data_IF_553029530530
#
_entry.id   IF_553029530530
#
_cell.length_a   1.000
_cell.length_b   1.000
_cell.length_c   1.000
_cell.angle_alpha   90.00
_cell.angle_beta   90.00
_cell.angle_gamma   90.00
#
_symmetry.space_group_name_H-M   'P 1'
#
loop_
_entity.id
_entity.type
_entity.pdbx_description
1 polymer ?
#
# COMPACT_ATOMS: atom_id res chain seq x y z
N UNK A 1 -22.19 52.93 42.46
CA UNK A 1 -20.86 52.27 42.31
C UNK A 1 -21.14 51.50 41.17
N UNK A 2 -20.42 51.94 39.84
CA UNK A 2 -20.33 50.90 38.77
C UNK A 2 -19.08 50.77 38.44
N UNK A 3 -18.98 49.20 38.30
CA UNK A 3 -17.45 49.00 37.79
C UNK A 3 -17.91 48.21 36.41
N UNK A 4 -17.38 49.01 35.28
CA UNK A 4 -17.20 48.38 33.98
C UNK A 4 -16.44 47.20 33.24
N UNK A 5 -17.08 46.20 32.85
CA UNK A 5 -16.01 44.97 32.33
C UNK A 5 -15.33 45.92 30.90
N UNK A 6 -14.63 45.50 30.86
CA UNK A 6 -14.00 46.24 29.97
C UNK A 6 -13.70 44.46 28.70
N UNK A 7 -14.89 44.68 27.91
CA UNK A 7 -14.34 43.28 26.89
C UNK A 7 -13.42 43.36 25.96
N UNK A 8 -11.87 42.76 25.92
CA UNK A 8 -10.74 42.58 24.69
C UNK A 8 -11.46 42.39 23.76
N UNK A 9 -12.10 42.41 22.40
CA UNK A 9 -12.69 41.62 21.51
C UNK A 9 -11.27 41.37 20.25
N UNK A 10 -10.52 40.61 20.57
CA UNK A 10 -9.35 40.09 19.57
C UNK A 10 -9.01 38.67 19.59
N UNK A 11 -10.15 37.66 19.46
CA UNK A 11 -9.90 36.61 18.97
C UNK A 11 -11.46 35.81 18.37
N UNK A 12 -11.83 36.38 17.40
CA UNK A 12 -13.22 35.90 16.54
C UNK A 12 -12.66 35.47 15.12
N UNK A 13 -12.43 36.57 14.58
CA UNK A 13 -12.25 36.43 12.71
C UNK A 13 -11.14 36.14 12.55
N UNK A 14 -9.78 36.03 13.35
CA UNK A 14 -8.56 35.04 13.07
C UNK A 14 -8.89 33.73 13.22
N UNK A 15 -9.83 33.07 14.03
CA UNK A 15 -9.65 31.47 13.98
C UNK A 15 -11.11 30.82 12.67
N UNK A 16 -11.87 32.01 12.69
CA UNK A 16 -12.98 31.77 11.51
C UNK A 16 -12.04 31.70 10.04
N UNK A 17 -11.01 32.52 10.04
CA UNK A 17 -10.06 32.73 8.61
C UNK A 17 -9.22 31.44 8.84
N UNK A 18 -8.71 31.29 9.71
CA UNK A 18 -7.63 29.96 9.78
C UNK A 18 -8.51 28.55 9.52
N UNK A 19 -10.12 28.43 10.05
CA UNK A 19 -10.62 27.49 9.61
C UNK A 19 -11.29 27.48 8.13
N UNK A 20 -11.73 28.54 8.07
CA UNK A 20 -12.24 29.05 6.36
C UNK A 20 -10.84 28.49 5.47
N UNK A 21 -10.02 29.26 5.86
CA UNK A 21 -8.73 29.04 4.64
C UNK A 21 -8.07 27.55 4.86
N UNK A 22 -7.77 26.73 6.21
CA UNK A 22 -8.06 25.42 6.16
C UNK A 22 -8.71 24.25 5.53
N UNK A 23 -9.77 24.61 5.71
CA UNK A 23 -10.71 24.04 4.45
C UNK A 23 -11.05 24.58 3.51
N UNK A 24 -10.32 25.56 2.81
CA UNK A 24 -10.54 26.31 1.38
C UNK A 24 -9.05 25.41 0.91
N UNK A 25 -7.87 25.35 1.37
CA UNK A 25 -6.67 24.40 1.52
C UNK A 25 -7.01 23.03 1.11
N UNK A 26 -7.50 22.70 2.11
CA UNK A 26 -7.56 21.21 2.12
C UNK A 26 -8.55 21.00 0.92
N UNK A 27 -9.89 21.57 0.39
CA UNK A 27 -10.14 21.73 -0.48
C UNK A 27 -9.38 21.60 -2.09
N UNK A 28 -8.98 22.07 -2.37
CA UNK A 28 -7.78 22.77 -3.44
C UNK A 28 -6.68 21.37 -3.47
N UNK A 29 -6.04 20.95 -2.19
CA UNK A 29 -5.15 20.17 -2.39
C UNK A 29 -6.30 18.57 -2.56
N UNK A 30 -7.55 18.84 -2.17
CA UNK A 30 -8.51 17.30 -2.64
C UNK A 30 -8.38 17.40 -4.15
N UNK A 31 -8.79 18.52 -4.77
CA UNK A 31 -8.76 18.96 -6.11
C UNK A 31 -7.94 18.44 -6.98
N UNK A 32 -6.96 18.84 -6.55
CA UNK A 32 -5.03 18.60 -7.00
C UNK A 32 -5.10 17.43 -6.96
N UNK A 33 -5.57 16.61 -5.96
CA UNK A 33 -5.11 14.97 -5.54
C UNK A 33 -5.78 14.33 -6.61
N UNK A 34 -7.48 14.85 -6.58
CA UNK A 34 -7.96 13.97 -7.68
C UNK A 34 -7.72 13.98 -9.10
N UNK A 35 -7.29 15.25 -10.15
CA UNK A 35 -6.62 15.60 -10.73
C UNK A 35 -5.17 14.87 -11.14
N UNK A 36 -4.48 14.37 -10.06
CA UNK A 36 -3.03 13.53 -9.91
C UNK A 36 -3.92 12.26 -10.22
N UNK A 37 -4.66 11.98 -9.11
CA UNK A 37 -5.28 10.68 -9.53
C UNK A 37 -5.91 10.04 -10.97
N UNK A 38 -6.65 11.50 -11.77
CA UNK A 38 -6.88 11.04 -13.17
C UNK A 38 -5.97 11.02 -14.32
N UNK A 39 -4.69 11.78 -14.00
CA UNK A 39 -3.93 11.50 -14.83
C UNK A 39 -3.22 10.31 -14.41
N UNK A 40 -3.25 9.56 -14.00
CA UNK A 40 -2.47 8.16 -13.37
C UNK A 40 -2.84 7.06 -14.15
N UNK A 41 -4.61 6.82 -13.76
CA UNK A 41 -5.49 6.39 -14.09
C UNK A 41 -5.49 6.25 -15.97
N UNK A 42 -4.85 4.89 -16.49
CA UNK A 42 -4.87 5.09 -17.84
C UNK A 42 -6.02 5.29 -18.45
N UNK A 43 -6.81 5.94 -19.80
CA UNK A 43 -7.38 6.10 -20.68
C UNK A 43 -8.01 4.56 -21.06
N UNK A 44 -9.06 4.29 -21.09
CA UNK A 44 -9.52 2.97 -21.82
C UNK A 44 -9.64 3.31 -23.48
N UNK A 45 -9.25 2.48 -24.10
CA UNK A 45 -9.06 2.86 -24.97
C UNK A 45 -9.81 1.86 -26.30
N UNK A 46 -10.37 1.53 -27.35
CA UNK A 46 -10.75 0.81 -28.28
C UNK A 46 -9.87 -0.02 -28.58
N UNK A 47 -8.68 0.38 -28.95
CA UNK A 47 -7.37 -0.05 -30.07
C UNK A 47 -6.39 -0.52 -28.83
N UNK A 48 -6.92 -0.55 -27.65
CA UNK A 48 -6.02 -1.65 -26.85
C UNK A 48 -6.55 -3.28 -26.50
N UNK A 49 -5.79 -4.40 -26.42
CA UNK A 49 -6.22 -5.51 -26.12
C UNK A 49 -6.05 -6.26 -25.10
N UNK A 50 -6.42 -7.08 -24.43
CA UNK A 50 -6.57 -7.95 -23.04
C UNK A 50 -4.98 -7.98 -22.26
N UNK A 51 -4.41 -7.08 -21.38
CA UNK A 51 -3.91 -7.57 -20.95
C UNK A 51 -2.18 -7.04 -21.17
N UNK A 52 -2.84 -5.58 -21.98
CA UNK A 52 -2.09 -4.03 -21.99
C UNK A 52 -2.17 -3.08 -20.77
N UNK A 53 -3.66 -3.41 -20.12
CA UNK A 53 -3.62 -2.11 -19.14
C UNK A 53 -3.98 -3.04 -17.74
N UNK A 54 -2.37 -3.16 -17.58
CA UNK A 54 -2.04 -3.68 -15.86
C UNK A 54 -2.15 -5.57 -16.07
N UNK A 55 -0.86 -5.95 -15.93
CA UNK A 55 -0.86 -7.22 -15.34
C UNK A 55 0.10 -7.79 -14.26
N UNK A 56 -1.12 -7.67 -12.67
CA UNK A 56 -0.27 -7.54 -11.65
C UNK A 56 0.42 -9.22 -10.92
N UNK A 57 1.24 -9.23 -10.53
CA UNK A 57 1.45 -10.57 -9.56
C UNK A 57 1.13 -10.29 -8.54
N UNK A 58 0.94 -11.39 -7.89
CA UNK A 58 0.95 -11.49 -6.14
C UNK A 58 1.46 -12.71 -5.51
N UNK A 59 2.55 -12.60 -5.12
CA UNK A 59 3.50 -13.50 -4.40
C UNK A 59 3.08 -13.23 -3.11
N UNK A 60 2.26 -14.42 -2.44
CA UNK A 60 1.95 -14.90 -0.68
C UNK A 60 1.00 -15.68 -1.18
N UNK A 61 -0.10 -16.31 -0.17
CA UNK A 61 -0.66 -17.13 -0.01
C UNK A 61 0.37 -18.67 0.82
N UNK A 62 0.20 -19.18 1.75
CA UNK A 62 0.66 -20.22 3.10
C UNK A 62 -0.77 -21.07 2.77
N UNK A 63 -0.54 -22.17 3.68
CA UNK A 63 -1.38 -23.53 3.96
C UNK A 63 -2.45 -22.88 4.89
N UNK A 64 -2.46 -21.44 6.00
CA UNK A 64 -3.10 -21.03 6.83
C UNK A 64 -3.72 -19.73 5.82
N UNK A 65 -3.02 -19.12 5.19
CA UNK A 65 -3.27 -17.58 4.82
C UNK A 65 -3.85 -17.44 3.35
N UNK A 66 -5.12 -18.36 2.93
CA UNK A 66 -5.30 -18.59 1.65
C UNK A 66 -6.17 -16.96 1.11
N UNK A 67 -6.89 -16.22 2.12
CA UNK A 67 -7.79 -15.21 1.79
C UNK A 67 -7.02 -13.67 1.95
N UNK A 68 -5.80 -13.88 2.01
CA UNK A 68 -5.17 -12.51 1.73
C UNK A 68 -4.37 -12.08 0.36
N UNK A 69 -4.09 -13.08 -0.09
CA UNK A 69 -3.56 -13.03 -1.61
C UNK A 69 -4.42 -12.79 -2.32
N UNK A 70 -5.85 -13.85 -2.34
CA UNK A 70 -7.11 -13.11 -2.69
C UNK A 70 -7.79 -11.96 -3.01
N UNK A 71 -7.81 -11.40 -1.51
CA UNK A 71 -8.08 -10.02 -1.58
C UNK A 71 -6.82 -8.96 -2.16
N UNK A 72 -5.76 -9.20 -1.89
CA UNK A 72 -4.97 -8.42 -2.81
C UNK A 72 -4.85 -8.99 -4.82
N UNK A 73 -5.59 -9.47 -5.14
CA UNK A 73 -5.79 -9.94 -6.29
C UNK A 73 -6.82 -9.71 -7.11
N UNK A 74 -7.71 -9.75 -6.44
CA UNK A 74 -9.45 -9.20 -6.29
C UNK A 74 -9.38 -7.69 -6.58
N UNK A 75 -8.68 -7.02 -5.77
CA UNK A 75 -8.40 -5.79 -5.62
C UNK A 75 -8.10 -4.73 -6.66
N UNK A 76 -6.56 -5.54 -7.40
CA UNK A 76 -6.10 -5.57 -8.84
C UNK A 76 -6.99 -5.68 -9.62
N UNK A 77 -7.48 -6.79 -10.17
CA UNK A 77 -8.70 -6.32 -10.76
C UNK A 77 -9.79 -5.21 -11.17
N UNK A 78 -10.34 -5.20 -9.63
CA UNK A 78 -11.10 -4.15 -9.38
C UNK A 78 -10.76 -2.63 -9.52
N UNK A 79 -9.86 -2.63 -9.39
CA UNK A 79 -8.80 -1.52 -10.07
C UNK A 79 -8.63 -0.86 -11.64
N UNK A 80 -8.88 -2.08 -11.97
CA UNK A 80 -8.81 -1.61 -13.70
C UNK A 80 -7.92 -3.00 -14.15
N UNK A 81 -7.30 -3.59 -13.40
CA UNK A 81 -5.84 -4.67 -13.68
C UNK A 81 -6.34 -5.67 -14.63
N UNK A 82 -6.15 -5.95 -15.79
CA UNK A 82 -6.46 -6.57 -16.84
C UNK A 82 -6.51 -7.77 -16.89
N UNK A 83 -5.39 -8.30 -16.00
CA UNK A 83 -5.02 -10.12 -15.57
C UNK A 83 -4.09 -9.83 -13.91
N UNK A 84 -4.95 -10.69 -13.39
CA UNK A 84 -4.09 -10.73 -11.73
C UNK A 84 -3.51 -12.53 -11.40
N UNK A 85 -2.34 -12.35 -11.09
CA UNK A 85 -1.73 -13.55 -10.96
C UNK A 85 -1.43 -13.88 -10.08
N UNK A 86 -1.83 -14.69 -9.24
CA UNK A 86 -1.27 -15.55 -7.59
C UNK A 86 -0.33 -16.57 -7.62
N UNK A 87 0.74 -16.24 -7.13
CA UNK A 87 1.61 -17.14 -7.42
C UNK A 87 1.28 -17.36 -5.52
N UNK A 88 1.52 -18.70 -5.70
CA UNK A 88 1.40 -19.25 -4.04
C UNK A 88 1.91 -20.78 -3.43
N UNK A 89 2.06 -21.27 -2.82
CA UNK A 89 1.60 -22.66 -2.03
C UNK A 89 0.93 -23.53 -2.35
N UNK A 90 1.02 -24.91 -2.85
CA UNK A 90 0.10 -25.28 -3.33
C UNK A 90 -1.27 -25.85 -3.03
N UNK A 91 -0.97 -25.83 -1.22
CA UNK A 91 -1.86 -26.26 -0.29
C UNK A 91 -3.54 -24.93 -0.61
N UNK A 92 -2.79 -23.55 -0.54
CA UNK A 92 -2.96 -22.45 -0.82
C UNK A 92 -4.68 -22.58 -1.67
N UNK A 93 -4.13 -22.92 -3.42
CA UNK A 93 -4.18 -23.07 -4.25
C UNK A 93 -5.71 -23.25 -4.96
N UNK A 94 -6.03 -24.93 -4.46
CA UNK A 94 -7.42 -24.61 -4.46
C UNK A 94 -8.67 -23.89 -3.95
N UNK A 95 -8.22 -22.92 -2.51
CA UNK A 95 -8.92 -22.44 -2.37
C UNK A 95 -9.23 -20.80 -2.65
N UNK A 96 -8.03 -20.46 -2.74
CA UNK A 96 -8.01 -19.01 -3.82
C UNK A 96 -8.61 -19.38 -5.16
N UNK A 97 -8.54 -20.27 -5.44
CA UNK A 97 -9.31 -20.79 -7.27
C UNK A 97 -10.76 -20.96 -6.81
N UNK A 98 -11.36 -21.29 -5.57
CA UNK A 98 -12.45 -21.28 -5.38
C UNK A 98 -13.35 -20.29 -5.05
N UNK A 99 -12.68 -19.37 -5.11
CA UNK A 99 -12.93 -17.96 -4.72
C UNK A 99 -13.42 -16.93 -5.96
N UNK A 100 -12.90 -17.57 -6.97
CA UNK A 100 -13.13 -16.41 -8.51
C UNK A 100 -12.16 -16.79 -9.46
N UNK A 101 -12.87 -17.34 -10.18
CA UNK A 101 -12.70 -18.02 -11.97
C UNK A 101 -11.81 -17.10 -12.29
N UNK A 102 -12.06 -15.54 -12.81
CA UNK A 102 -11.00 -15.04 -12.78
C UNK A 102 -9.70 -14.83 -12.63
N UNK A 103 -9.27 -15.28 -11.33
CA UNK A 103 -7.69 -15.32 -11.29
C UNK A 103 -6.98 -16.38 -11.93
N UNK A 104 -5.96 -16.10 -12.01
CA UNK A 104 -4.83 -17.37 -12.86
C UNK A 104 -4.20 -17.33 -11.63
N UNK A 105 -3.92 -18.81 -11.03
CA UNK A 105 -3.93 -19.04 -9.71
C UNK A 105 -2.70 -20.11 -10.14
N UNK A 106 -1.20 -19.98 -9.89
CA UNK A 106 0.38 -20.75 -10.12
C UNK A 106 0.93 -21.23 -8.30
N UNK A 107 0.12 -22.50 -8.09
CA UNK A 107 0.54 -23.21 -7.07
C UNK A 107 2.09 -23.49 -7.43
N UNK A 108 3.35 -22.51 -7.25
CA UNK A 108 4.59 -23.01 -7.34
C UNK A 108 5.29 -22.37 -5.80
N UNK A 109 5.09 -21.70 -5.02
CA UNK A 109 5.76 -21.11 -4.30
C UNK A 109 6.42 -21.85 -3.41
N UNK A 110 6.21 -22.79 -2.94
CA UNK A 110 6.85 -24.19 -2.14
C UNK A 110 7.26 -25.36 -2.90
N UNK A 111 7.79 -25.50 -4.18
CA UNK A 111 8.84 -25.40 -5.01
C UNK A 111 10.34 -25.50 -5.04
N UNK A 112 11.30 -26.03 -4.81
CA UNK A 112 12.47 -25.79 -5.17
C UNK A 112 12.51 -25.25 -6.38
N UNK A 113 12.17 -25.35 -7.29
CA UNK A 113 12.27 -24.40 -8.42
C UNK A 113 11.19 -23.11 -8.48
N UNK A 114 10.66 -22.54 -7.21
CA UNK A 114 9.53 -21.75 -7.52
C UNK A 114 10.27 -20.55 -8.20
N UNK A 115 11.26 -20.22 -8.00
CA UNK A 115 12.04 -19.03 -8.83
C UNK A 115 12.55 -19.00 -9.84
N UNK A 116 12.47 -20.07 -10.85
CA UNK A 116 12.57 -20.54 -11.93
C UNK A 116 11.17 -20.48 -12.23
N UNK A 117 10.43 -21.14 -11.94
CA UNK A 117 8.66 -21.30 -12.17
C UNK A 117 7.79 -19.63 -12.49
N UNK A 118 8.25 -19.39 -11.49
CA UNK A 118 7.63 -17.27 -11.48
C UNK A 118 8.67 -16.67 -12.53
N UNK A 119 10.19 -16.92 -12.71
CA UNK A 119 10.60 -16.20 -13.42
C UNK A 119 10.37 -16.19 -14.98
N UNK A 120 9.51 -16.93 -15.33
CA UNK A 120 8.67 -17.33 -16.77
C UNK A 120 7.89 -16.28 -16.74
N UNK A 121 7.11 -15.84 -15.66
CA UNK A 121 6.43 -14.75 -15.71
C UNK A 121 6.63 -13.50 -16.18
N UNK A 122 7.58 -13.66 -14.88
CA UNK A 122 8.12 -12.11 -14.62
C UNK A 122 8.01 -10.76 -15.58
N UNK A 123 8.42 -11.53 -17.15
CA UNK A 123 8.25 -10.60 -18.31
C UNK A 123 7.29 -10.04 -18.79
N UNK A 124 6.17 -11.03 -18.58
CA UNK A 124 4.58 -10.25 -18.64
C UNK A 124 4.28 -9.60 -17.69
N UNK A 125 4.57 -9.09 -16.80
CA UNK A 125 4.14 -8.45 -15.46
C UNK A 125 4.41 -7.15 -15.26
N UNK A 126 3.65 -6.46 -15.10
CA UNK A 126 3.77 -4.63 -15.28
C UNK A 126 4.28 -4.25 -13.50
N UNK A 127 4.06 -5.01 -12.40
CA UNK A 127 3.98 -4.50 -11.04
C UNK A 127 3.96 -6.46 -10.45
N UNK A 128 4.44 -6.36 -9.35
CA UNK A 128 4.25 -7.51 -8.26
C UNK A 128 3.64 -6.45 -7.18
N UNK A 129 3.27 -7.28 -6.38
CA UNK A 129 2.58 -7.66 -4.86
C UNK A 129 3.27 -8.49 -4.16
N UNK A 130 3.92 -8.31 -3.28
CA UNK A 130 4.46 -9.28 -1.92
C UNK A 130 4.46 -9.35 -0.80
N UNK A 131 3.91 -10.59 -0.08
CA UNK A 131 4.30 -10.42 1.38
C UNK A 131 2.67 -11.13 1.81
N UNK A 132 1.05 -10.67 1.31
CA UNK A 132 -0.17 -10.82 1.28
C UNK A 132 -0.43 -12.87 2.14
N UNK A 133 -0.10 -12.82 3.20
CA UNK A 133 -0.37 -14.24 3.89
C UNK A 133 0.46 -15.23 3.60
N UNK A 134 1.84 -14.90 3.24
CA UNK A 134 2.75 -15.72 2.72
C UNK A 134 3.54 -16.24 3.84
N UNK A 135 3.23 -15.91 5.35
CA UNK A 135 3.74 -17.21 6.24
C UNK A 135 5.44 -16.72 6.34
N UNK A 136 5.97 -17.72 7.06
CA UNK A 136 7.06 -17.15 7.96
C UNK A 136 7.98 -18.54 7.40
N UNK A 137 7.42 -19.57 6.51
CA UNK A 137 8.52 -20.74 6.04
C UNK A 137 9.54 -20.56 5.68
N UNK A 138 10.45 -20.97 6.10
CA UNK A 138 11.72 -21.10 5.42
C UNK A 138 12.02 -20.83 4.25
N UNK A 139 11.06 -22.11 3.46
CA UNK A 139 11.42 -22.26 1.77
C UNK A 139 10.64 -21.12 1.51
N UNK A 140 9.64 -21.28 2.06
CA UNK A 140 8.82 -20.27 0.95
C UNK A 140 9.27 -18.31 1.23
N UNK A 141 10.19 -18.28 2.34
CA UNK A 141 11.04 -17.16 2.23
C UNK A 141 12.05 -16.83 1.54
N UNK A 142 13.14 -17.99 1.81
CA UNK A 142 13.88 -18.39 0.67
C UNK A 142 13.74 -18.39 -0.60
N UNK A 143 12.43 -19.18 -1.35
CA UNK A 143 11.80 -18.75 -2.77
C UNK A 143 11.37 -16.98 -2.87
N UNK A 144 10.63 -16.24 -2.25
CA UNK A 144 10.68 -15.16 -2.36
C UNK A 144 11.82 -14.02 -2.20
N UNK A 145 12.41 -14.30 -1.57
CA UNK A 145 14.05 -13.82 -2.12
C UNK A 145 14.46 -13.70 -2.94
N UNK A 146 14.19 -15.23 -4.18
CA UNK A 146 15.12 -14.91 -5.31
C UNK A 146 14.04 -14.34 -6.25
N UNK A 147 12.47 -14.04 -5.91
CA UNK A 147 11.88 -13.89 -6.54
C UNK A 147 12.12 -12.37 -6.63
N UNK A 148 12.37 -11.73 -5.66
CA UNK A 148 12.46 -10.68 -5.59
C UNK A 148 13.76 -10.07 -6.33
N UNK A 149 14.79 -10.39 -5.95
CA UNK A 149 16.12 -10.44 -6.94
C UNK A 149 16.05 -10.67 -8.72
N UNK A 150 14.70 -11.51 -8.63
CA UNK A 150 14.99 -12.07 -10.25
C UNK A 150 13.54 -10.56 -10.72
N UNK A 151 12.81 -10.07 -9.92
CA UNK A 151 12.29 -8.68 -10.75
C UNK A 151 12.27 -7.48 -10.32
N UNK A 152 13.66 -7.52 -9.52
CA UNK A 152 14.69 -6.10 -9.84
C UNK A 152 15.43 -6.17 -10.47
N UNK A 153 15.44 -7.44 -10.79
CA UNK A 153 16.92 -7.15 -12.44
C UNK A 153 15.98 -6.96 -13.49
N UNK A 154 14.80 -6.99 -13.81
CA UNK A 154 14.11 -6.82 -14.70
C UNK A 154 13.19 -5.41 -14.44
N UNK A 155 13.41 -4.67 -13.37
CA UNK A 155 13.09 -3.24 -13.40
C UNK A 155 11.48 -2.91 -13.13
N UNK A 156 11.10 -4.77 -12.87
CA UNK A 156 9.07 -4.71 -12.28
C UNK A 156 9.38 -3.40 -10.81
N UNK A 157 8.28 -2.90 -11.06
CA UNK A 157 7.90 -2.23 -9.88
C UNK A 157 7.65 -3.05 -8.69
N UNK A 158 7.41 -2.79 -7.82
CA UNK A 158 7.17 -4.02 -6.53
C UNK A 158 6.72 -3.51 -5.28
N UNK A 159 5.40 -3.87 -4.62
CA UNK A 159 4.66 -3.20 -3.52
C UNK A 159 4.94 -4.36 -2.51
N UNK A 160 5.42 -3.92 -1.15
CA UNK A 160 5.84 -4.96 -0.27
C UNK A 160 4.56 -4.72 0.56
N UNK A 161 3.93 -5.64 1.45
CA UNK A 161 3.54 -5.73 2.54
C UNK A 161 2.87 -7.12 3.52
N UNK A 162 3.21 -6.43 4.44
CA UNK A 162 2.39 -8.18 5.80
C UNK A 162 3.77 -8.28 5.97
N UNK A 163 3.78 -9.63 5.66
CA UNK A 163 5.07 -10.48 5.70
C UNK A 163 5.98 -10.92 5.15
N UNK A 164 5.72 -10.14 3.92
CA UNK A 164 6.84 -9.09 3.00
C UNK A 164 7.83 -8.49 3.45
N UNK A 165 7.39 -7.22 4.41
CA UNK A 165 7.78 -6.25 5.26
C UNK A 165 8.14 -6.98 6.51
N UNK A 166 8.24 -7.93 7.15
CA UNK A 166 9.14 -8.91 7.77
C UNK A 166 10.12 -9.32 7.09
N UNK A 167 9.98 -10.05 5.95
CA UNK A 167 11.23 -10.25 5.27
C UNK A 167 12.71 -9.22 5.21
N UNK A 168 11.71 -7.92 4.81
CA UNK A 168 12.60 -6.97 4.45
C UNK A 168 13.42 -6.20 6.03
N UNK A 169 12.34 -6.67 7.08
CA UNK A 169 12.90 -6.26 8.44
C UNK A 169 14.17 -7.29 8.42
N UNK A 170 14.18 -8.32 8.52
CA UNK A 170 16.00 -9.32 8.82
C UNK A 170 16.33 -8.93 7.44
N UNK A 171 16.29 -8.62 6.30
CA UNK A 171 17.16 -8.35 5.38
C UNK A 171 17.27 -7.39 4.36
N UNK A 172 17.37 -5.66 5.07
CA UNK A 172 17.10 -4.97 4.50
C UNK A 172 17.50 -4.58 2.96
N UNK A 173 18.61 -5.18 2.96
CA UNK A 173 19.68 -5.12 1.44
C UNK A 173 18.85 -5.76 0.28
N UNK A 174 17.49 -6.52 0.41
CA UNK A 174 16.71 -6.70 -0.36
C UNK A 174 16.44 -5.50 -1.63
N UNK A 175 15.64 -4.76 -0.80
CA UNK A 175 14.88 -3.36 -1.35
C UNK A 175 15.69 -2.13 -1.21
N UNK A 176 17.19 -1.80 -0.83
CA UNK A 176 17.88 -0.87 -0.47
C UNK A 176 18.29 -0.39 -2.24
N UNK A 177 18.18 0.83 -2.12
CA UNK A 177 18.48 2.06 -3.12
C UNK A 177 17.40 1.25 -4.06
N UNK A 178 16.40 0.32 -4.07
CA UNK A 178 15.51 0.24 -5.32
C UNK A 178 14.46 1.27 -5.28
N UNK A 179 14.10 2.33 -6.00
CA UNK A 179 13.35 3.05 -5.83
C UNK A 179 12.31 2.74 -6.56
N UNK A 180 11.76 1.77 -7.29
CA UNK A 180 10.49 1.35 -7.91
C UNK A 180 9.71 0.22 -6.36
N UNK A 181 10.33 0.23 -5.39
CA UNK A 181 9.66 -0.65 -3.82
C UNK A 181 8.71 0.63 -3.63
N UNK A 182 7.63 -0.19 -3.11
CA UNK A 182 6.66 0.83 -2.10
C UNK A 182 6.40 -0.35 -1.15
N UNK A 183 6.77 0.58 -0.09
CA UNK A 183 6.55 -0.12 1.50
C UNK A 183 5.29 0.28 1.89
N UNK A 184 4.51 -1.11 2.64
CA UNK A 184 3.42 -0.10 3.04
C UNK A 184 2.99 -0.88 4.44
N UNK A 185 3.76 -0.43 5.42
CA UNK A 185 3.72 -0.71 7.04
C UNK A 185 2.80 -0.02 7.39
N UNK A 186 1.80 -1.32 8.40
CA UNK A 186 0.71 -0.57 9.59
C UNK A 186 2.35 0.08 10.73
N UNK A 187 1.57 0.83 11.71
CA UNK A 187 2.87 1.15 13.16
C UNK A 187 3.52 -0.06 13.52
N UNK A 188 3.41 -1.02 13.71
CA UNK A 188 4.30 -2.14 14.58
C UNK A 188 5.07 -2.85 13.36
N UNK A 189 4.85 -2.97 12.37
CA UNK A 189 5.91 -2.79 10.67
C UNK A 189 6.82 -1.94 10.83
N UNK A 190 6.30 -0.65 10.45
CA UNK A 190 6.86 0.00 10.37
C UNK A 190 8.51 0.27 11.29
N UNK A 191 7.69 0.35 13.33
CA UNK A 191 8.79 0.19 14.15
C UNK A 191 9.87 -0.64 13.77
N UNK A 192 9.56 -1.84 13.45
CA UNK A 192 10.51 -3.55 13.29
C UNK A 192 11.41 -3.04 12.13
N UNK A 193 10.94 -2.12 11.00
CA UNK A 193 11.70 -1.79 9.97
C UNK A 193 12.67 -1.00 10.27
N UNK A 194 11.94 0.32 11.16
CA UNK A 194 13.12 1.18 11.43
C UNK A 194 14.23 0.93 11.99
N UNK A 195 13.91 0.10 13.25
CA UNK A 195 14.73 -0.72 14.36
C UNK A 195 15.75 -1.38 13.61
N UNK A 196 15.33 -2.55 12.19
CA UNK A 196 16.48 -3.16 11.47
C UNK A 196 17.06 -2.12 10.75
N UNK A 197 16.22 -0.54 9.98
CA UNK A 197 17.67 0.33 8.98
C UNK A 197 18.24 0.98 9.72
N UNK A 198 17.90 2.05 10.72
CA UNK A 198 18.10 3.09 11.65
C UNK A 198 19.06 2.81 12.70
N UNK A 199 18.91 1.17 13.06
CA UNK A 199 19.23 0.78 14.52
C UNK A 199 19.35 2.17 15.93
N UNK A 200 18.34 2.51 15.42
CA UNK A 200 18.09 3.42 16.78
C UNK A 200 16.42 2.88 16.73
N UNK A 201 15.86 3.32 18.35
CA UNK A 201 14.27 3.42 18.19
C UNK A 201 13.55 4.64 17.33
N UNK A 202 12.30 4.65 17.16
CA UNK A 202 11.27 5.23 15.95
C UNK A 202 11.35 6.72 17.46
N UNK A 203 11.11 7.66 16.55
CA UNK A 203 11.02 9.22 17.48
C UNK A 203 9.72 8.90 17.08
N UNK A 204 8.91 9.40 17.98
CA UNK A 204 7.22 8.95 17.72
C UNK A 204 6.43 10.93 17.73
N UNK A 205 7.37 11.17 18.37
CA UNK A 205 7.69 12.87 18.28
C UNK A 205 6.87 13.46 17.12
N UNK A 206 7.61 13.28 15.76
CA UNK A 206 7.45 13.82 14.59
C UNK A 206 7.23 12.33 13.41
N UNK A 207 6.18 12.13 12.87
CA UNK A 207 6.15 10.81 11.96
C UNK A 207 6.51 11.22 11.02
N UNK A 208 5.86 12.25 10.38
CA UNK A 208 6.31 12.66 8.96
C UNK A 208 8.08 12.63 9.02
N UNK A 209 8.99 13.36 9.86
CA UNK A 209 10.41 13.02 9.92
C UNK A 209 10.83 12.12 10.01
N UNK A 210 9.75 11.25 10.92
CA UNK A 210 10.52 9.55 11.01
C UNK A 210 10.10 8.89 9.82
N UNK A 211 8.92 9.05 8.70
CA UNK A 211 8.53 8.18 7.08
C UNK A 211 9.90 8.62 6.58
N UNK A 212 10.19 10.01 6.35
CA UNK A 212 11.26 10.35 5.58
C UNK A 212 12.97 9.73 6.01
N UNK A 213 12.99 9.75 6.69
CA UNK A 213 14.33 9.21 7.41
C UNK A 213 14.13 7.71 6.66
N UNK A 214 13.52 7.00 7.47
CA UNK A 214 12.80 5.92 7.31
C UNK A 214 13.23 5.58 5.19
N UNK A 215 12.66 6.39 4.85
CA UNK A 215 12.64 6.19 3.29
C UNK A 215 14.25 6.65 2.45
N UNK A 216 14.50 7.15 3.12
CA UNK A 216 15.70 8.14 2.89
C UNK A 216 17.27 6.72 3.44
N UNK A 217 16.75 6.25 4.53
CA UNK A 217 17.63 5.60 4.79
C UNK A 217 17.58 3.95 3.82
N UNK A 218 16.78 4.05 3.64
CA UNK A 218 16.34 3.11 2.68
C UNK A 218 16.92 3.44 1.15
N UNK A 219 17.16 4.01 1.03
CA UNK A 219 18.28 4.92 -0.10
C UNK A 219 16.78 4.73 -1.51
N UNK A 220 15.55 5.90 -0.74
CA UNK A 220 14.90 6.54 -1.22
C UNK A 220 13.96 5.91 -1.88
N UNK A 221 13.62 4.73 -0.98
CA UNK A 221 12.48 3.65 -1.67
C UNK A 221 11.07 4.33 -0.77
N UNK A 222 10.06 4.30 -1.59
CA UNK A 222 8.48 4.93 -1.13
C UNK A 222 8.41 3.88 -0.06
N UNK A 223 7.84 4.95 1.33
CA UNK A 223 7.11 4.17 2.33
C UNK A 223 5.74 5.20 2.48
N UNK A 224 4.94 4.11 2.88
CA UNK A 224 3.56 4.31 3.12
C UNK A 224 3.18 4.11 4.35
N UNK A 225 3.70 4.54 5.71
CA UNK A 225 3.01 4.17 6.99
C UNK A 225 1.38 4.28 7.29
N UNK A 226 0.78 3.21 7.21
CA UNK A 226 -0.42 2.82 7.75
C UNK A 226 -1.01 3.41 8.73
N UNK A 227 -1.96 4.41 8.80
CA UNK A 227 -2.34 4.81 10.35
C UNK A 227 -4.01 5.81 9.89
N UNK A 228 -4.32 6.66 11.33
CA UNK A 228 -5.54 7.77 11.21
C UNK A 228 -5.55 8.20 9.90
N UNK A 229 -4.04 8.68 10.08
CA UNK A 229 -4.12 9.58 8.91
C UNK A 229 -2.38 9.08 7.78
N UNK A 230 -2.30 8.07 6.55
CA UNK A 230 -1.34 7.78 5.98
C UNK A 230 -0.33 8.62 5.44
N UNK A 231 0.20 8.40 5.87
CA UNK A 231 1.95 9.08 5.82
C UNK A 231 2.61 8.51 4.68
N UNK A 232 3.04 9.40 3.06
CA UNK A 232 3.94 9.15 1.84
C UNK A 232 5.34 9.41 1.92
N UNK A 233 6.37 8.70 1.96
CA UNK A 233 7.75 9.80 1.65
C UNK A 233 8.04 8.58 0.41
N UNK A 234 9.43 9.86 -0.63
CA UNK A 234 9.66 8.85 -1.30
C UNK A 234 11.49 9.48 -0.82
N UNK A 235 11.57 9.94 0.05
CA UNK A 235 12.70 10.40 0.53
C UNK A 235 13.24 11.39 0.02
N UNK A 236 12.40 12.31 -0.88
CA UNK A 236 12.80 13.80 -1.20
C UNK A 236 12.18 14.88 -0.40
N UNK A 237 12.89 16.22 0.11
CA UNK A 237 12.51 17.18 0.76
C UNK A 237 11.39 17.26 0.27
N UNK A 238 9.94 17.53 0.84
CA UNK A 238 8.98 17.96 0.92
C UNK A 238 7.67 17.79 1.82
N UNK A 239 6.62 17.87 1.57
CA UNK A 239 6.09 17.59 2.50
C UNK A 239 5.46 16.41 2.52
N UNK A 240 5.78 15.53 3.94
CA UNK A 240 5.15 13.90 3.95
C UNK A 240 3.66 14.82 3.63
N UNK A 241 2.97 14.45 2.65
CA UNK A 241 1.28 14.59 2.65
C UNK A 241 0.71 13.09 3.56
N UNK A 242 -0.25 14.00 4.31
CA UNK A 242 -1.23 13.40 5.21
C UNK A 242 -2.60 13.42 4.08
N UNK A 243 -3.12 12.14 3.33
CA UNK A 243 -3.70 12.08 2.54
C UNK A 243 -5.78 12.12 2.87
N UNK A 244 -5.90 11.66 4.14
CA UNK A 244 -7.08 11.27 4.65
C UNK A 244 -7.87 12.33 5.40
N UNK A 245 -9.64 12.63 4.55
CA UNK A 245 -10.24 13.43 6.26
C UNK A 245 -9.93 12.78 7.51
N UNK A 246 -10.14 13.60 8.57
CA UNK A 246 -10.68 13.05 9.87
C UNK A 246 -12.01 12.00 10.01
N UNK A 247 -11.76 11.16 10.59
CA UNK A 247 -13.11 10.41 10.75
C UNK A 247 -13.41 8.92 10.02
N UNK A 248 -12.31 8.60 9.33
CA UNK A 248 -12.81 7.13 8.24
C UNK A 248 -11.54 6.19 9.13
N UNK A 249 -12.70 5.55 9.85
CA UNK A 249 -11.74 4.77 10.61
C UNK A 249 -11.12 2.96 9.78
N UNK A 250 -10.60 2.33 9.50
CA UNK A 250 -10.08 1.35 8.71
C UNK A 250 -10.03 -0.17 9.78
N UNK A 251 -10.84 -0.41 10.29
CA UNK A 251 -11.12 -2.02 10.74
C UNK A 251 -11.09 -2.60 9.95
N UNK A 252 -10.14 -3.61 9.98
CA UNK A 252 -9.74 -4.77 9.32
C UNK A 252 -9.57 -4.78 7.36
N UNK A 253 -8.16 -4.26 7.13
CA UNK A 253 -7.69 -4.12 6.22
C UNK A 253 -5.62 -4.20 6.03
N UNK A 254 -5.44 -5.39 6.05
CA UNK A 254 -3.99 -5.78 5.73
C UNK A 254 -3.42 -6.59 4.52
N UNK A 255 -4.37 -6.91 3.44
CA UNK A 255 -4.54 -7.51 2.48
C UNK A 255 -5.58 -6.29 1.00
N UNK A 256 -4.30 -5.71 0.58
CA UNK A 256 -5.00 -4.73 -0.99
C UNK A 256 -5.30 -3.51 -0.54
N UNK A 257 -4.83 -2.41 -0.55
CA UNK A 257 -5.18 -1.12 -1.25
C UNK A 257 -6.47 -1.20 -2.15
N UNK A 258 -7.77 -1.26 -1.71
CA UNK A 258 -8.77 -1.38 -2.58
C UNK A 258 -9.73 -0.34 -1.60
N UNK A 259 -10.05 0.51 -1.83
CA UNK A 259 -11.59 0.33 -2.00
C UNK A 259 -11.73 1.22 -3.18
N UNK A 260 -13.00 0.26 -4.05
CA UNK A 260 -14.05 1.31 -4.49
C UNK A 260 -15.70 1.16 -3.94
N UNK A 261 -15.79 2.19 -3.79
CA UNK A 261 -17.55 2.02 -3.43
C UNK A 261 -18.46 0.89 -2.32
N UNK A 262 -18.26 1.74 -1.36
CA UNK A 262 -19.45 1.76 -0.50
C UNK A 262 -20.24 2.93 0.03
N UNK A 263 -20.92 3.66 -1.16
CA UNK A 263 -21.25 4.68 -0.34
C UNK A 263 -22.86 5.08 -1.53
N UNK A 264 -23.16 4.08 -2.11
CA UNK A 264 -24.47 4.09 -2.98
C UNK A 264 -25.66 3.10 -2.28
N UNK A 265 -25.36 2.24 -1.37
CA UNK A 265 -26.38 1.51 -1.00
C UNK A 265 -26.43 2.00 0.35
N UNK A 266 -27.33 2.84 1.31
CA UNK A 266 -27.90 3.13 2.53
C UNK A 266 -29.20 3.59 2.14
N UNK A 267 -30.40 3.21 2.60
CA UNK A 267 -31.47 4.26 2.44
C UNK A 267 -31.21 5.22 3.49
N UNK A 268 -31.93 6.30 3.58
CA UNK A 268 -31.86 7.30 4.47
C UNK A 268 -32.93 7.18 5.38
N UNK A 269 -32.34 7.02 6.50
CA UNK A 269 -33.31 6.76 7.79
C UNK A 269 -34.54 7.55 7.66
N UNK A 270 -35.68 6.69 8.41
CA UNK A 270 -37.14 7.17 8.61
C UNK A 270 -37.10 8.85 9.34
N UNK A 271 -37.48 10.18 8.79
CA UNK A 271 -38.10 11.08 9.70
C UNK A 271 -39.47 10.51 10.13
N UNK A 272 -38.80 11.33 11.73
CA UNK A 272 -40.26 11.00 12.36
C UNK A 272 -41.20 11.53 11.77
#
# INVERSE_FOLDING_TARGET
>A
MGLRCVAIPVCGRILQRTFSLHTAHLRKDMENFFQLVKNIVPALTEKKHKGQDGRIGIVGGCQEYTGAPYFAAMSALKAGADLSYVFCAREAAPVIKSYSPELIVHPVLDSPNAVQEVKKWLPRLHALVVGPGLGRDDLLLKNVKGILEASKARDIPIVIDADGLWLIAQEPALIQGYQKAILTPNHMEFSRLWEAVVSSPVDSSDDHASVLRLSQALGNVTVVQKGEHDLISDGQQGPAHSWWPPGVRARSQGSATTRPFRSMAAPPPPLT
#
